data_IF_090757860518
#
_entry.id   IF_090757860518
#
_cell.length_a   1.000
_cell.length_b   1.000
_cell.length_c   1.000
_cell.angle_alpha   90.00
_cell.angle_beta   90.00
_cell.angle_gamma   90.00
#
_symmetry.space_group_name_H-M   'P 1'
#
loop_
_entity.id
_entity.type
_entity.pdbx_description
1 polymer ?
#
# COMPACT_ATOMS: atom_id res chain seq x y z
N UNK A 1 -17.39 -13.59 -2.87
CA UNK A 1 -15.55 -13.45 -2.09
C UNK A 1 -15.49 -13.96 -0.67
N UNK A 2 -14.65 -14.43 -0.70
CA UNK A 2 -14.24 -15.09 0.88
C UNK A 2 -14.45 -14.03 1.96
N UNK A 3 -14.56 -13.51 3.34
CA UNK A 3 -14.58 -12.52 3.81
C UNK A 3 -13.33 -12.34 4.39
N UNK A 4 -12.30 -11.20 4.04
CA UNK A 4 -11.12 -10.96 4.78
C UNK A 4 -10.96 -10.61 6.25
N UNK A 5 -10.41 -11.79 6.77
CA UNK A 5 -10.28 -11.92 8.27
C UNK A 5 -8.52 -11.82 8.39
N UNK A 6 -7.91 -11.93 7.85
CA UNK A 6 -6.85 -12.81 8.38
C UNK A 6 -5.89 -11.91 7.43
N UNK A 7 -4.60 -10.93 7.31
CA UNK A 7 -3.84 -9.97 6.57
C UNK A 7 -2.67 -10.40 6.38
N UNK A 8 -1.68 -10.78 5.56
CA UNK A 8 -0.36 -10.55 5.54
C UNK A 8 -0.05 -10.02 4.79
N UNK A 9 0.86 -8.74 5.73
CA UNK A 9 2.04 -7.86 4.94
C UNK A 9 3.54 -8.75 4.66
N UNK A 10 3.71 -9.44 3.14
CA UNK A 10 4.88 -9.81 3.44
C UNK A 10 6.46 -8.27 3.06
N UNK A 11 7.14 -8.41 3.88
CA UNK A 11 8.34 -7.28 4.30
C UNK A 11 9.83 -8.25 3.63
N UNK A 12 10.80 -7.59 3.40
CA UNK A 12 12.18 -7.87 3.12
C UNK A 12 12.88 -6.32 3.59
N UNK A 13 14.32 -6.70 3.39
CA UNK A 13 15.27 -5.63 3.52
C UNK A 13 15.12 -4.75 2.11
N UNK A 14 15.75 -3.50 2.84
CA UNK A 14 15.46 -2.49 1.29
C UNK A 14 13.87 -2.31 1.13
N UNK A 15 12.98 -2.58 1.76
CA UNK A 15 11.61 -2.33 1.79
C UNK A 15 11.69 -0.51 1.66
N UNK A 16 10.94 -0.09 0.75
CA UNK A 16 10.53 1.55 1.95
C UNK A 16 9.18 1.35 2.57
N UNK A 17 9.55 1.75 3.68
CA UNK A 17 8.63 1.57 4.58
C UNK A 17 7.42 2.55 4.59
N UNK A 18 6.93 3.23 4.11
CA UNK A 18 5.79 4.05 3.48
C UNK A 18 5.02 3.24 3.30
N UNK A 19 5.99 2.22 2.00
CA UNK A 19 4.48 1.67 1.10
C UNK A 19 4.25 0.57 2.10
N UNK A 20 4.90 0.08 3.30
CA UNK A 20 4.00 -0.91 4.14
C UNK A 20 2.90 0.02 4.99
N UNK A 21 4.00 1.14 5.66
CA UNK A 21 2.81 1.85 6.61
C UNK A 21 1.68 2.46 6.88
N UNK A 22 1.70 2.89 5.28
CA UNK A 22 0.51 3.39 4.35
C UNK A 22 -0.75 2.05 4.49
N UNK A 23 -0.80 1.20 3.91
CA UNK A 23 -2.00 0.54 3.93
C UNK A 23 -1.85 -0.22 5.53
N UNK A 24 -1.23 -0.32 6.05
CA UNK A 24 -0.95 -1.08 7.45
C UNK A 24 -1.85 -0.22 8.62
N UNK A 25 -1.71 0.86 8.28
CA UNK A 25 -2.32 1.53 9.44
C UNK A 25 -3.93 2.12 8.47
N UNK A 26 -4.42 1.85 7.87
CA UNK A 26 -5.54 1.76 7.28
C UNK A 26 -6.23 0.37 7.30
N UNK A 27 -5.53 -0.81 7.23
CA UNK A 27 -6.07 -2.20 7.24
C UNK A 27 -6.21 -2.21 8.96
N UNK A 28 -5.46 -1.55 9.85
CA UNK A 28 -5.24 -2.52 10.99
C UNK A 28 -6.87 -1.40 11.64
N UNK A 29 -6.86 -0.74 11.44
CA UNK A 29 -8.28 0.45 11.95
C UNK A 29 -9.78 -0.37 11.84
N UNK A 30 -9.39 -1.26 10.66
CA UNK A 30 -10.81 -2.08 10.61
C UNK A 30 -11.32 -2.57 11.93
N UNK A 31 -10.04 -3.19 12.89
CA UNK A 31 -10.63 -3.79 14.03
C UNK A 31 -10.54 -2.63 15.00
N UNK A 32 -9.52 -2.04 15.08
CA UNK A 32 -9.07 -0.76 16.03
C UNK A 32 -10.47 -0.11 16.24
N UNK A 33 -11.20 0.09 15.42
CA UNK A 33 -12.16 0.51 14.82
C UNK A 33 -13.94 0.47 15.41
N UNK A 34 -13.60 -1.64 15.30
CA UNK A 34 -14.64 -1.85 15.38
C UNK A 34 -15.54 -2.17 14.53
N UNK A 35 -14.94 -2.07 13.12
CA UNK A 35 -15.40 -2.19 12.17
C UNK A 35 -15.54 -3.78 11.64
N UNK A 36 -14.94 -4.27 11.93
CA UNK A 36 -14.51 -5.93 11.96
C UNK A 36 -13.86 -6.19 13.16
N UNK A 37 -14.10 -6.67 14.16
CA UNK A 37 -13.31 -6.90 15.30
C UNK A 37 -12.05 -8.36 15.29
N UNK A 38 -13.13 -9.24 14.23
CA UNK A 38 -12.31 -10.29 13.92
C UNK A 38 -11.08 -9.88 13.06
N UNK A 39 -10.86 -9.24 12.35
CA UNK A 39 -10.00 -8.76 11.82
C UNK A 39 -8.65 -8.87 12.24
N UNK A 40 -7.70 -9.91 12.09
CA UNK A 40 -6.38 -9.69 12.25
C UNK A 40 -4.99 -9.94 11.23
N UNK A 41 -4.15 -9.05 11.73
CA UNK A 41 -3.16 -8.78 11.05
C UNK A 41 -1.44 -9.68 11.47
N UNK A 42 -0.69 -10.05 10.22
CA UNK A 42 1.00 -10.25 10.45
C UNK A 42 1.50 -9.96 9.47
N UNK A 43 2.56 -9.40 9.84
CA UNK A 43 4.10 -9.26 9.45
C UNK A 43 4.70 -9.99 9.38
N UNK A 44 5.21 -10.76 7.97
CA UNK A 44 5.87 -11.88 7.55
C UNK A 44 7.12 -11.36 6.97
N UNK A 45 8.29 -11.12 7.48
CA UNK A 45 9.54 -10.78 6.93
C UNK A 45 10.06 -11.99 5.60
N UNK A 46 11.27 -11.65 5.48
CA UNK A 46 11.88 -12.58 4.75
C UNK A 46 13.23 -12.70 5.87
N UNK A 47 13.38 -12.15 6.55
CA UNK A 47 14.85 -12.36 7.68
C UNK A 47 13.99 -11.64 8.98
N UNK A 48 14.72 -12.21 10.30
CA UNK A 48 13.60 -12.11 11.69
C UNK A 48 14.37 -10.18 11.91
N UNK A 49 15.24 -9.56 11.07
CA UNK A 49 14.76 -8.33 11.52
C UNK A 49 15.26 -7.57 10.05
N UNK A 50 14.25 -6.26 9.57
CA UNK A 50 13.97 -5.93 8.82
C UNK A 50 14.84 -4.56 8.69
N UNK A 51 15.67 -4.49 7.68
CA UNK A 51 16.11 -2.88 7.76
C UNK A 51 15.42 -2.45 6.29
N UNK A 52 14.47 -0.61 6.61
CA UNK A 52 14.37 -0.08 4.97
C UNK A 52 15.38 0.25 4.45
N UNK A 53 15.85 0.66 3.14
CA UNK A 53 15.98 1.32 2.96
C UNK A 53 17.38 2.51 3.09
N UNK A 54 16.90 3.17 4.20
CA UNK A 54 17.62 4.23 5.02
C UNK A 54 17.89 3.91 6.51
N UNK A 55 18.10 2.35 6.72
CA UNK A 55 18.18 1.56 7.93
C UNK A 55 17.47 1.79 9.31
N UNK A 56 16.06 2.33 9.14
CA UNK A 56 15.01 1.91 10.15
C UNK A 56 14.83 0.08 10.35
N UNK A 57 14.92 0.11 11.48
CA UNK A 57 14.37 -1.12 11.88
C UNK A 57 13.63 -1.74 12.60
N UNK A 58 12.99 -3.42 12.18
CA UNK A 58 12.06 -3.73 12.94
C UNK A 58 11.86 -5.12 12.85
N UNK A 59 11.21 -5.87 13.76
CA UNK A 59 11.08 -7.41 13.75
C UNK A 59 9.45 -7.89 12.90
N UNK A 60 9.60 -8.67 12.48
CA UNK A 60 8.84 -9.25 11.53
C UNK A 60 7.88 -10.19 13.09
N UNK A 61 6.77 -10.39 12.85
CA UNK A 61 5.96 -11.38 13.35
C UNK A 61 6.88 -13.10 12.85
N UNK A 62 7.44 -13.29 11.94
CA UNK A 62 7.54 -14.55 11.38
C UNK A 62 8.49 -14.43 9.99
N UNK A 63 9.49 -15.31 10.28
CA UNK A 63 10.46 -15.36 8.72
C UNK A 63 9.80 -16.40 7.96
N UNK A 64 9.47 -15.93 6.86
CA UNK A 64 8.33 -17.01 6.17
C UNK A 64 7.85 -17.69 6.62
N UNK A 65 6.26 -18.00 6.11
CA UNK A 65 5.74 -18.76 6.76
C UNK A 65 4.10 -19.61 6.08
N UNK A 66 3.58 -20.44 6.68
CA UNK A 66 2.20 -20.65 6.42
C UNK A 66 1.44 -19.50 5.71
N UNK A 67 0.96 -19.20 4.16
CA UNK A 67 0.32 -18.39 4.17
C UNK A 67 -1.00 -18.62 3.54
N UNK A 68 -1.33 -20.08 3.81
CA UNK A 68 -2.93 -20.35 3.86
C UNK A 68 -3.70 -20.22 4.51
N UNK A 69 -3.33 -19.76 6.01
CA UNK A 69 -4.15 -19.44 6.48
C UNK A 69 -5.16 -18.23 6.41
N UNK A 70 -4.48 -16.88 5.57
CA UNK A 70 -4.75 -15.95 5.76
C UNK A 70 -5.43 -15.59 4.38
N UNK A 71 -6.37 -14.24 4.42
CA UNK A 71 -7.31 -13.73 2.96
C UNK A 71 -6.79 -13.23 2.15
N UNK A 72 -5.76 -12.02 2.75
CA UNK A 72 -5.46 -10.73 1.87
C UNK A 72 -3.55 -10.64 1.90
N UNK A 73 -2.77 -10.82 0.80
CA UNK A 73 -1.47 -10.82 0.93
C UNK A 73 -1.43 -9.59 -0.01
N UNK A 74 0.00 -8.28 1.34
CA UNK A 74 0.61 -7.17 1.00
C UNK A 74 1.40 -6.93 0.31
N UNK A 75 2.08 -6.31 -0.47
CA UNK A 75 3.59 -6.56 -1.02
C UNK A 75 3.77 -5.20 -1.14
N UNK A 76 4.66 -4.28 -0.11
CA UNK A 76 5.25 -3.11 -0.52
C UNK A 76 6.31 -3.37 -1.71
N UNK A 77 6.89 -2.15 -1.97
CA UNK A 77 7.83 -1.88 -2.86
C UNK A 77 9.04 -1.62 -1.86
N UNK A 78 10.31 -1.10 -2.80
CA UNK A 78 11.68 -0.78 -2.07
C UNK A 78 12.87 -1.19 -3.49
N UNK A 79 14.08 -0.50 -2.74
CA UNK A 79 15.32 -1.35 -3.65
C UNK A 79 15.46 -2.70 -3.47
N UNK A 80 14.80 -3.11 -2.04
CA UNK A 80 15.27 -4.54 -2.20
C UNK A 80 14.24 -5.67 -2.78
N UNK A 81 13.19 -5.19 -3.85
CA UNK A 81 13.06 -5.81 -4.81
C UNK A 81 13.06 -6.29 -5.84
N UNK A 82 14.60 -5.54 -6.42
CA UNK A 82 15.44 -6.09 -7.36
C UNK A 82 16.35 -6.79 -6.57
N UNK A 83 16.78 -7.47 -5.75
CA UNK A 83 17.18 -8.58 -5.76
C UNK A 83 16.51 -9.75 -5.41
N UNK A 84 15.35 -9.44 -4.68
CA UNK A 84 14.13 -10.28 -4.81
C UNK A 84 13.77 -11.17 -6.02
N UNK A 85 13.35 -10.33 -7.22
CA UNK A 85 13.29 -10.83 -8.48
C UNK A 85 14.29 -11.69 -9.18
N UNK A 86 15.21 -12.02 -8.42
CA UNK A 86 16.47 -12.96 -8.93
C UNK A 86 16.41 -13.85 -7.79
N UNK A 87 15.58 -14.09 -6.99
CA UNK A 87 15.46 -14.95 -5.56
C UNK A 87 14.46 -15.85 -5.79
N UNK A 88 14.58 -17.04 -6.28
CA UNK A 88 13.57 -18.28 -6.72
C UNK A 88 13.09 -18.87 -5.21
N UNK A 89 13.59 -18.87 -4.35
CA UNK A 89 12.74 -18.84 -3.37
C UNK A 89 12.13 -17.84 -2.42
N UNK A 90 12.15 -16.99 -2.52
CA UNK A 90 10.99 -15.86 -2.42
C UNK A 90 9.95 -15.62 -3.28
N UNK A 91 10.38 -16.18 -4.77
CA UNK A 91 9.24 -16.29 -5.79
C UNK A 91 8.75 -16.83 -5.57
N UNK A 92 9.09 -18.50 -5.41
CA UNK A 92 8.27 -19.48 -5.28
C UNK A 92 7.72 -19.58 -3.66
N UNK A 93 7.98 -18.29 -2.96
CA UNK A 93 7.27 -18.39 -1.31
C UNK A 93 5.83 -17.74 -2.31
N UNK A 94 6.24 -16.56 -2.75
CA UNK A 94 5.01 -15.67 -3.20
C UNK A 94 3.87 -16.35 -3.78
N UNK A 95 4.24 -17.63 -4.92
CA UNK A 95 3.33 -18.38 -5.84
C UNK A 95 2.72 -19.31 -4.39
N UNK A 96 3.26 -19.52 -3.81
CA UNK A 96 2.25 -20.44 -2.74
C UNK A 96 0.72 -19.89 -1.91
N UNK A 97 0.64 -18.66 -2.59
CA UNK A 97 -0.89 -17.81 -2.48
C UNK A 97 -1.43 -18.04 -2.98
N UNK A 98 -1.58 -18.73 -4.28
CA UNK A 98 -2.42 -18.97 -5.13
C UNK A 98 -3.18 -17.97 -5.68
N UNK A 99 -3.83 -17.99 -6.52
CA UNK A 99 -4.85 -17.20 -7.62
C UNK A 99 -5.86 -16.58 -7.16
N UNK A 100 -6.57 -17.71 -6.03
CA UNK A 100 -8.24 -17.57 -5.67
C UNK A 100 -8.15 -16.40 -4.36
N UNK A 101 -7.67 -15.54 -3.80
CA UNK A 101 -7.43 -14.85 -3.27
C UNK A 101 -6.68 -13.53 -2.88
N UNK A 102 -7.42 -12.36 -2.85
CA UNK A 102 -6.68 -11.47 -3.38
C UNK A 102 -5.34 -11.08 -2.58
N UNK A 103 -4.36 -10.79 -3.62
CA UNK A 103 -3.43 -9.81 -3.43
C UNK A 103 -2.92 -8.23 -3.57
N UNK A 104 -2.57 -7.85 -3.21
CA UNK A 104 -1.92 -6.28 -3.50
C UNK A 104 -0.66 -5.60 -3.24
N UNK A 105 -0.43 -4.95 -4.18
CA UNK A 105 0.91 -4.51 -3.56
C UNK A 105 0.84 -3.29 -4.15
N UNK A 106 1.93 -1.96 -4.10
CA UNK A 106 2.94 -0.75 -4.20
C UNK A 106 4.11 -0.75 -4.42
N UNK A 107 4.41 0.20 -5.22
CA UNK A 107 5.31 0.71 -5.87
C UNK A 107 5.93 -0.95 -6.61
N UNK A 108 7.06 -0.79 -6.47
CA UNK A 108 7.85 -2.13 -6.56
C UNK A 108 7.48 -3.47 -6.71
N UNK A 109 6.83 -3.37 -5.56
CA UNK A 109 5.95 -5.15 -5.46
C UNK A 109 5.47 -5.33 -5.97
N UNK A 110 4.82 -4.52 -7.36
CA UNK A 110 4.58 -5.02 -8.68
C UNK A 110 4.71 -5.86 -9.25
N UNK A 111 5.77 -5.62 -9.18
CA UNK A 111 7.67 -6.54 -9.88
C UNK A 111 7.89 -7.57 -9.67
N UNK A 112 7.30 -8.19 -8.16
CA UNK A 112 7.38 -9.46 -7.30
C UNK A 112 6.20 -10.37 -7.77
N UNK A 113 4.94 -9.01 -7.60
CA UNK A 113 3.48 -10.18 -8.42
C UNK A 113 3.55 -10.46 -9.78
N UNK A 114 4.54 -9.78 -10.78
CA UNK A 114 4.56 -10.23 -12.27
C UNK A 114 5.61 -11.15 -12.36
N UNK A 115 6.60 -11.25 -11.35
CA UNK A 115 7.42 -12.83 -11.59
C UNK A 115 6.87 -13.64 -11.09
N UNK A 116 6.00 -14.12 -9.84
CA UNK A 116 5.36 -14.79 -9.69
C UNK A 116 4.29 -14.97 -10.44
N UNK A 117 3.72 -14.46 -11.92
CA UNK A 117 3.06 -14.98 -12.13
C UNK A 117 1.51 -14.20 -12.41
N UNK A 118 1.38 -13.36 -11.08
CA UNK A 118 -0.09 -12.94 -10.75
C UNK A 118 -0.62 -11.69 -11.87
N UNK A 119 0.42 -11.35 -12.89
CA UNK A 119 0.46 -10.36 -13.66
C UNK A 119 -0.37 -10.73 -15.18
N UNK A 120 0.06 -12.20 -15.06
CA UNK A 120 -0.31 -12.07 -16.89
C UNK A 120 -1.36 -11.96 -17.56
N UNK A 121 -1.68 -11.26 -18.32
CA UNK A 121 -3.12 -11.18 -19.26
C UNK A 121 -3.50 -10.20 -18.12
N UNK A 122 -3.14 -9.35 -17.56
CA UNK A 122 -3.70 -8.48 -16.56
C UNK A 122 -3.13 -6.90 -16.90
N UNK A 123 -4.29 -6.22 -16.72
CA UNK A 123 -3.41 -4.45 -16.56
C UNK A 123 -2.59 -4.27 -15.24
N UNK A 124 -1.85 -3.70 -14.91
CA UNK A 124 -1.20 -3.09 -13.80
C UNK A 124 -0.35 -2.01 -13.92
N UNK A 125 -0.36 -1.23 -12.28
CA UNK A 125 0.88 -0.24 -12.13
C UNK A 125 1.99 -0.26 -11.14
N UNK A 126 2.59 0.65 -11.30
CA UNK A 126 3.77 0.77 -10.74
C UNK A 126 4.10 1.70 -10.16
N UNK A 127 5.45 2.00 -9.25
CA UNK A 127 5.95 3.24 -9.52
C UNK A 127 6.91 3.53 -10.82
N UNK A 128 6.44 4.96 -10.88
CA UNK A 128 6.75 5.40 -12.28
C UNK A 128 8.52 4.98 -13.13
N UNK A 129 9.20 4.95 -12.01
CA UNK A 129 10.54 4.72 -12.43
C UNK A 129 10.28 3.10 -12.77
N UNK A 130 9.63 2.49 -12.73
CA UNK A 130 9.64 0.87 -12.91
C UNK A 130 8.79 0.99 -13.93
N UNK A 131 8.26 1.36 -14.59
CA UNK A 131 6.82 0.94 -15.60
C UNK A 131 7.67 -0.01 -16.62
N UNK A 132 8.83 0.33 -17.25
CA UNK A 132 9.69 -0.38 -18.11
C UNK A 132 9.83 -1.45 -17.83
N UNK A 133 10.25 -1.76 -16.62
CA UNK A 133 10.34 -3.12 -15.89
C UNK A 133 9.37 -4.02 -15.62
N UNK A 134 8.23 -3.57 -15.58
CA UNK A 134 6.75 -4.24 -15.16
C UNK A 134 6.40 -4.74 -16.69
N UNK A 135 6.65 -4.15 -17.26
CA UNK A 135 5.75 -4.19 -18.87
C UNK A 135 5.86 -5.53 -19.53
N UNK A 136 7.05 -6.25 -19.02
CA UNK A 136 7.41 -7.80 -19.65
C UNK A 136 6.12 -8.89 -18.47
N UNK A 137 5.56 -8.07 -17.91
CA UNK A 137 4.70 -8.87 -16.99
C UNK A 137 3.22 -9.45 -16.71
N UNK A 138 2.94 -7.95 -17.61
CA UNK A 138 1.74 -7.86 -17.38
C UNK A 138 1.31 -7.67 -19.00
N UNK A 139 -0.74 -7.27 -19.25
CA UNK A 139 -0.77 -7.00 -21.01
C UNK A 139 -0.72 -5.63 -21.22
N UNK A 140 -0.98 -5.04 -19.88
CA UNK A 140 -0.29 -3.54 -20.02
C UNK A 140 -0.36 -2.52 -18.62
N UNK A 141 0.89 -1.91 -18.97
CA UNK A 141 1.17 -1.09 -17.37
C UNK A 141 0.49 0.51 -17.93
N UNK A 142 -0.73 0.35 -16.57
CA UNK A 142 -1.42 1.49 -16.57
C UNK A 142 -0.52 2.84 -15.75
N UNK A 143 -0.33 3.77 -16.65
CA UNK A 143 0.63 5.02 -16.38
C UNK A 143 -0.42 5.85 -15.14
N UNK A 144 -1.40 5.92 -16.01
CA UNK A 144 -3.13 7.14 -15.25
C UNK A 144 -3.18 6.17 -14.43
N UNK A 145 -3.60 7.22 -13.24
CA UNK A 145 -4.06 6.34 -11.46
C UNK A 145 -3.32 5.97 -11.05
N UNK A 146 -3.68 6.30 -9.78
CA UNK A 146 -2.67 5.38 -8.65
C UNK A 146 -3.21 3.84 -8.29
N UNK A 147 -4.49 3.91 -8.62
CA UNK A 147 -4.36 2.22 -7.90
C UNK A 147 -5.21 1.11 -9.38
N UNK A 148 -5.26 0.01 -9.65
CA UNK A 148 -5.59 -0.62 -10.83
C UNK A 148 -6.02 -2.32 -10.19
N UNK A 149 -7.84 -2.49 -10.29
CA UNK A 149 -7.65 -4.01 -9.95
C UNK A 149 -8.67 -4.41 -10.81
N UNK A 150 -7.86 -5.65 -10.71
CA UNK A 150 -8.46 -6.65 -11.55
C UNK A 150 -8.69 -8.11 -11.26
N UNK A 151 -9.69 -7.77 -10.19
CA UNK A 151 -9.93 -8.48 -9.60
C UNK A 151 -9.47 -9.20 -7.93
N UNK A 152 -8.78 -10.45 -7.84
CA UNK A 152 -7.87 -10.60 -7.32
C UNK A 152 -6.65 -10.30 -6.93
N UNK A 153 -6.67 -9.15 -7.67
CA UNK A 153 -4.62 -8.56 -8.04
C UNK A 153 -5.30 -7.30 -7.77
N UNK A 154 -4.65 -6.18 -6.95
CA UNK A 154 -4.69 -5.00 -7.09
C UNK A 154 -3.33 -4.38 -6.98
N UNK A 155 -2.89 -3.51 -7.95
CA UNK A 155 -1.32 -2.68 -7.79
C UNK A 155 -1.99 -1.68 -7.70
N UNK A 156 -1.08 -0.58 -7.06
CA UNK A 156 -0.72 1.01 -7.06
C UNK A 156 0.65 1.45 -7.06
N UNK A 157 0.53 2.85 -7.28
CA UNK A 157 1.55 3.20 -7.87
C UNK A 157 2.48 3.79 -6.72
N UNK A 158 3.40 4.86 -6.83
CA UNK A 158 4.73 4.87 -5.97
C UNK A 158 4.13 5.33 -4.49
N UNK A 159 4.87 4.87 -3.51
CA UNK A 159 5.30 5.61 -2.49
C UNK A 159 3.95 6.02 -1.80
N UNK A 160 3.39 7.18 -1.71
CA UNK A 160 1.95 7.60 -1.36
C UNK A 160 0.50 6.84 -1.77
N UNK A 161 0.64 6.37 -2.73
CA UNK A 161 0.08 5.64 -3.22
C UNK A 161 -0.80 4.27 -2.37
N UNK A 162 0.46 4.04 -1.16
CA UNK A 162 -0.15 3.14 -0.16
C UNK A 162 -1.00 3.43 0.81
N UNK A 163 -1.70 4.94 1.27
CA UNK A 163 -2.16 4.98 2.14
C UNK A 163 -4.07 5.28 1.42
N UNK A 164 -3.78 4.98 -0.23
CA UNK A 164 -5.10 4.88 -0.84
C UNK A 164 -5.29 3.66 -1.19
N UNK A 165 -4.02 3.31 -1.31
CA UNK A 165 -4.63 1.39 -1.61
C UNK A 165 -5.43 0.75 -0.72
N UNK A 166 -4.67 1.13 0.72
CA UNK A 166 -5.07 1.03 2.35
C UNK A 166 -6.28 1.03 2.49
N UNK A 167 -6.92 2.42 2.01
CA UNK A 167 -8.50 3.30 1.91
C UNK A 167 -8.89 2.32 0.97
N UNK A 168 -8.77 1.85 0.25
CA UNK A 168 -9.21 1.27 -1.32
C UNK A 168 -9.71 0.14 -1.00
N UNK A 169 -8.51 -0.85 -0.44
CA UNK A 169 -9.22 -1.88 0.40
C UNK A 169 -9.57 -2.08 1.21
N UNK A 170 -10.25 -1.26 2.08
CA UNK A 170 -10.73 -1.07 3.00
C UNK A 170 -11.93 -1.15 2.63
N UNK A 171 -12.53 -0.21 1.54
CA UNK A 171 -13.99 -0.17 0.98
C UNK A 171 -14.15 -1.10 0.25
N UNK A 172 -13.23 -2.02 -0.08
CA UNK A 172 -13.60 -3.10 -1.11
C UNK A 172 -14.26 -4.23 -0.14
N UNK A 173 -13.70 -4.79 0.78
CA UNK A 173 -13.97 -5.50 1.77
C UNK A 173 -15.09 -5.02 3.11
N UNK A 174 -14.65 -3.66 3.31
CA UNK A 174 -15.97 -3.53 4.42
C UNK A 174 -16.60 -2.22 4.07
N UNK A 175 -17.21 -2.04 3.45
CA UNK A 175 -17.43 -1.03 2.35
C UNK A 175 -17.50 0.32 2.63
N UNK A 176 -17.94 1.35 1.68
CA UNK A 176 -17.50 3.10 2.10
C UNK A 176 -17.64 3.64 3.16
N UNK A 177 -18.78 3.43 3.68
CA UNK A 177 -18.66 3.50 5.21
C UNK A 177 -17.70 3.24 6.46
N UNK A 178 -17.02 2.30 6.13
CA UNK A 178 -16.00 2.19 6.96
C UNK A 178 -14.62 2.83 6.28
N UNK A 179 -14.60 2.96 4.81
CA UNK A 179 -13.64 3.76 4.40
C UNK A 179 -13.79 5.31 4.98
N UNK A 180 -14.77 6.15 5.19
CA UNK A 180 -14.94 7.27 5.06
C UNK A 180 -14.57 7.36 6.82
N UNK A 181 -15.16 6.37 7.91
CA UNK A 181 -14.94 6.16 9.31
C UNK A 181 -13.53 6.74 9.60
N UNK A 182 -13.03 5.97 8.48
CA UNK A 182 -11.32 5.48 8.94
C UNK A 182 -10.61 6.57 8.54
N UNK A 183 -10.89 6.93 7.15
CA UNK A 183 -10.29 8.06 6.42
C UNK A 183 -10.30 9.79 7.22
N UNK A 184 -11.69 9.53 8.14
CA UNK A 184 -12.12 11.12 8.96
C UNK A 184 -10.77 10.86 10.01
N UNK A 185 -10.91 9.70 10.26
CA UNK A 185 -10.31 9.21 11.55
C UNK A 185 -8.76 9.50 11.74
N UNK A 186 -8.42 9.07 10.39
CA UNK A 186 -6.81 9.70 10.06
C UNK A 186 -6.35 11.02 9.33
N UNK A 187 -7.68 11.57 9.48
CA UNK A 187 -7.23 13.29 9.09
C UNK A 187 -7.18 13.60 7.19
N UNK A 188 -7.14 12.04 6.66
CA UNK A 188 -6.89 11.66 5.05
C UNK A 188 -7.93 12.23 4.47
N UNK A 189 -7.56 13.59 4.38
CA UNK A 189 -8.35 14.56 3.64
C UNK A 189 -7.69 15.59 2.29
N UNK A 190 -7.97 15.99 1.39
CA UNK A 190 -7.32 16.62 0.41
C UNK A 190 -6.67 17.59 1.22
N UNK A 191 -5.50 18.08 1.00
CA UNK A 191 -5.05 19.74 1.78
C UNK A 191 -5.90 20.98 1.29
N UNK A 192 -6.29 21.39 1.51
CA UNK A 192 -7.05 22.71 1.50
C UNK A 192 -5.68 23.59 1.18
N UNK A 193 -5.83 23.73 -0.20
CA UNK A 193 -5.11 24.69 -0.78
C UNK A 193 -5.33 25.95 -0.64
N UNK A 194 -6.93 26.21 0.00
CA UNK A 194 -7.21 27.54 0.36
C UNK A 194 -5.94 27.97 2.29
N UNK A 195 -4.57 27.84 1.95
CA UNK A 195 -4.38 28.57 2.78
C UNK A 195 -4.18 30.38 2.34
N UNK A 196 -4.90 30.98 2.96
CA UNK A 196 -4.82 32.60 2.59
C UNK A 196 -3.39 32.71 2.44
N UNK A 197 -2.72 33.44 1.28
CA UNK A 197 -1.31 34.12 1.06
C UNK A 197 -1.32 35.16 2.12
N UNK A 198 -0.40 34.33 3.29
CA UNK A 198 0.68 35.22 4.44
C UNK A 198 1.14 36.49 3.66
N UNK A 199 0.41 37.76 3.38
CA UNK A 199 1.48 38.78 2.12
C UNK A 199 -0.06 39.87 1.82
N UNK A 200 -1.26 40.07 2.77
CA UNK A 200 -1.78 40.98 2.71
C UNK A 200 -1.33 42.42 3.79
N UNK A 201 0.08 42.81 3.34
CA UNK A 201 0.77 44.04 4.26
C UNK A 201 -0.37 45.10 4.79
N UNK A 202 -0.02 45.04 6.22
CA UNK A 202 -0.57 46.37 6.94
C UNK A 202 -0.41 47.63 6.63
N UNK A 203 -1.38 48.56 6.14
CA UNK A 203 -1.16 49.03 5.42
C UNK A 203 -2.40 50.70 5.54
N UNK A 204 -3.21 50.47 6.12
CA UNK A 204 -4.21 51.54 7.07
C UNK A 204 -4.55 52.23 8.25
N UNK A 205 -3.73 53.04 8.98
CA UNK A 205 -3.91 53.77 9.81
C UNK A 205 -5.36 54.46 9.65
N UNK A 206 -5.60 54.98 10.85
CA UNK A 206 -7.15 55.67 10.76
C UNK A 206 -6.78 56.87 10.69
N UNK A 207 -7.23 57.23 9.44
CA UNK A 207 -7.16 59.18 10.00
C UNK A 207 -8.75 59.64 10.46
N UNK A 208 -8.69 59.97 11.97
CA UNK A 208 -9.75 60.62 12.84
C UNK A 208 -9.67 62.00 12.37
N UNK A 209 -10.70 62.54 11.92
CA UNK A 209 -11.69 63.67 12.34
C UNK A 209 -11.25 65.08 11.79
N UNK A 210 -11.59 65.77 11.02
CA UNK A 210 -11.80 67.50 11.51
C UNK A 210 -12.95 67.83 11.00
N UNK A 211 -14.08 68.31 11.77
CA UNK A 211 -14.71 69.02 11.86
C UNK A 211 -13.78 70.52 12.98
#
# INVERSE_FOLDING_TARGET
MRPIKRIAFFVFPGLTLLDLIGAYDSLRRVALMGIDPEVTHRIIGTQSEIADETGMKFAPDAVYGDLSGFDLLYVPGGLGTRRLMGDDWCIDYLKRWGTERPIASVCTGALLLGKAGYLQGKRATTHHNAYELLAPYCREVVREGRIVDEGNVITAGGVTSALDLGLYLVERFWGEKARERISQQMEYRAWDLARPRAGAARGARPNARRR
#
